data_IF_356058319749
#
_entry.id   IF_356058319749
#
_cell.length_a   1.000
_cell.length_b   1.000
_cell.length_c   1.000
_cell.angle_alpha   90.00
_cell.angle_beta   90.00
_cell.angle_gamma   90.00
#
_symmetry.space_group_name_H-M   'P 1'
#
loop_
_entity.id
_entity.type
_entity.pdbx_description
1 polymer ?
#
# COMPACT_ATOMS: atom_id res chain seq x y z
N UNK A 1 1.48 -8.54 -14.99
CA UNK A 1 0.69 -7.59 -14.67
C UNK A 1 0.54 -7.41 -13.45
N UNK A 2 1.68 -6.42 -12.46
CA UNK A 2 1.43 -6.14 -11.13
C UNK A 2 0.02 -5.71 -10.62
N UNK A 3 -0.75 -5.99 -10.32
CA UNK A 3 -2.08 -5.71 -9.97
C UNK A 3 -1.64 -5.13 -8.25
N UNK A 4 -1.68 -3.32 -7.65
CA UNK A 4 -1.48 -3.03 -6.36
C UNK A 4 -3.41 -2.67 -6.22
N UNK A 5 -3.48 -3.60 -5.50
CA UNK A 5 -5.02 -3.01 -5.40
C UNK A 5 -5.13 -1.94 -3.70
N UNK A 6 -5.75 -0.57 -3.94
CA UNK A 6 -5.95 -0.11 -2.84
C UNK A 6 -7.02 0.50 -2.63
N UNK A 7 -7.17 0.60 -1.13
CA UNK A 7 -9.00 1.15 -1.11
C UNK A 7 -8.62 1.91 0.23
N UNK A 8 -9.19 2.95 -0.22
CA UNK A 8 -9.17 4.42 0.59
C UNK A 8 -10.09 5.00 1.29
N UNK A 9 -10.42 5.08 2.50
CA UNK A 9 -11.19 5.21 3.13
C UNK A 9 -11.92 6.62 3.56
N UNK A 10 -13.11 7.01 3.69
CA UNK A 10 -13.47 7.92 4.22
C UNK A 10 -13.10 9.23 3.46
N UNK A 11 -13.55 9.25 1.95
CA UNK A 11 -12.85 10.47 0.44
C UNK A 11 -11.35 10.57 0.99
N UNK A 12 -10.26 10.43 1.69
CA UNK A 12 -9.42 10.52 1.44
C UNK A 12 -8.30 10.44 0.26
N UNK A 13 -7.33 10.61 -0.02
CA UNK A 13 -6.26 10.41 -0.92
C UNK A 13 -5.52 10.10 -0.30
N UNK A 14 -4.18 8.87 -1.23
CA UNK A 14 -3.38 8.39 -1.26
C UNK A 14 -1.94 9.57 -1.02
N UNK A 15 -2.25 10.55 -2.07
CA UNK A 15 -1.48 11.72 -2.30
C UNK A 15 -1.66 12.27 -0.94
N UNK A 16 -2.29 12.24 0.19
CA UNK A 16 -2.00 12.93 1.43
C UNK A 16 -1.87 12.07 2.58
N UNK A 17 -1.14 11.31 1.77
CA UNK A 17 -0.86 10.28 3.01
C UNK A 17 1.23 10.55 3.06
N UNK A 18 1.66 10.41 4.52
CA UNK A 18 2.88 10.78 5.20
C UNK A 18 3.50 9.65 4.98
N UNK A 19 2.73 8.48 5.28
CA UNK A 19 3.44 7.21 6.14
C UNK A 19 2.81 5.86 5.28
N UNK A 20 3.54 4.79 4.84
CA UNK A 20 3.11 3.71 4.84
C UNK A 20 3.49 2.60 5.73
N UNK A 21 2.65 1.42 6.16
CA UNK A 21 3.71 -0.07 6.59
C UNK A 21 3.39 -0.83 5.36
N UNK A 22 4.49 -1.67 5.72
CA UNK A 22 4.04 -2.84 4.65
C UNK A 22 5.02 -3.92 5.70
N UNK A 23 4.07 -5.16 5.38
CA UNK A 23 3.97 -6.91 5.91
C UNK A 23 3.86 -7.73 4.80
N UNK A 24 4.83 -8.44 4.87
CA UNK A 24 5.11 -9.94 4.00
C UNK A 24 3.82 -11.14 4.33
N UNK A 25 2.57 -11.73 3.55
CA UNK A 25 2.08 -11.99 4.05
C UNK A 25 2.83 -13.62 3.39
N UNK A 26 3.80 -14.72 3.78
CA UNK A 26 4.09 -15.69 3.39
C UNK A 26 2.65 -16.63 3.05
N UNK A 27 1.88 -16.89 3.50
CA UNK A 27 0.69 -17.86 3.23
C UNK A 27 0.16 -17.44 1.92
N UNK A 28 0.07 -16.30 1.28
CA UNK A 28 -0.61 -15.48 0.43
C UNK A 28 0.35 -15.35 -0.59
N UNK A 29 1.35 -15.06 -0.53
CA UNK A 29 2.82 -14.43 -1.42
C UNK A 29 2.25 -13.38 -1.81
N UNK A 30 1.41 -12.56 -0.68
CA UNK A 30 1.33 -10.97 -0.69
C UNK A 30 1.84 -10.23 0.13
N UNK A 31 2.15 -8.83 -0.47
CA UNK A 31 2.41 -7.56 0.54
C UNK A 31 0.87 -6.85 0.97
N UNK A 32 1.06 -6.85 2.49
CA UNK A 32 -0.46 -5.86 2.82
C UNK A 32 0.18 -4.79 3.41
N UNK A 33 -0.43 -3.52 3.71
CA UNK A 33 -0.07 -2.56 4.17
C UNK A 33 -1.14 -1.55 4.83
N UNK A 34 -1.09 -0.28 5.54
CA UNK A 34 -2.02 0.41 5.57
C UNK A 34 -1.31 1.71 5.32
N UNK A 35 -1.85 2.77 4.97
CA UNK A 35 -1.88 4.21 4.79
C UNK A 35 -2.03 4.74 5.61
N UNK A 36 -1.41 6.17 6.20
CA UNK A 36 -1.12 6.80 7.04
C UNK A 36 -1.68 8.46 6.88
N UNK A 37 -2.21 8.96 7.34
CA UNK A 37 -2.07 10.27 8.15
C UNK A 37 -1.96 11.22 8.99
N UNK A 38 -0.83 11.73 9.43
CA UNK A 38 -1.20 12.59 10.75
C UNK A 38 -1.73 11.52 11.72
N UNK A 39 -0.89 10.41 11.91
CA UNK A 39 -0.92 9.02 12.74
C UNK A 39 -2.22 8.28 12.61
N UNK A 40 -2.65 9.17 11.89
CA UNK A 40 -4.71 7.87 11.65
C UNK A 40 -4.48 7.37 10.10
N UNK A 41 -5.30 5.95 10.14
CA UNK A 41 -5.47 4.85 8.69
C UNK A 41 -6.31 5.91 8.17
N UNK A 42 -5.99 5.63 6.95
CA UNK A 42 -6.83 6.11 6.35
C UNK A 42 -6.81 5.24 4.46
N UNK A 43 -6.39 4.49 4.84
CA UNK A 43 -6.87 3.26 3.74
C UNK A 43 -5.31 2.26 3.88
N UNK A 44 -5.59 1.28 3.41
CA UNK A 44 -5.26 -0.09 3.11
C UNK A 44 -4.65 -0.59 1.87
N UNK A 45 -3.96 -1.08 1.45
CA UNK A 45 -3.54 -1.71 -0.06
C UNK A 45 -2.69 -3.32 0.37
N UNK A 46 -2.95 -3.65 -1.36
CA UNK A 46 -2.12 -5.54 -0.66
C UNK A 46 -1.77 -5.21 -2.47
N UNK A 47 -0.80 -6.19 -2.75
CA UNK A 47 0.04 -6.27 -4.01
C UNK A 47 0.71 -7.62 -3.84
N UNK A 48 0.48 -8.38 -4.74
CA UNK A 48 1.29 -10.14 -5.16
C UNK A 48 1.95 -10.02 -5.97
N UNK A 49 2.40 -8.49 -6.46
CA UNK A 49 3.49 -8.95 -7.42
C UNK A 49 5.04 -7.67 -7.12
N UNK A 50 5.71 -8.77 -6.75
CA UNK A 50 7.13 -7.28 -6.28
C UNK A 50 7.84 -6.68 -7.09
N UNK A 51 7.68 -7.09 -8.13
CA UNK A 51 8.23 -6.14 -9.67
C UNK A 51 7.80 -4.66 -8.95
N UNK A 52 6.47 -4.47 -8.59
CA UNK A 52 6.06 -3.57 -8.27
C UNK A 52 6.61 -2.39 -7.62
N UNK A 53 7.11 -3.14 -6.42
CA UNK A 53 7.52 -2.08 -5.62
C UNK A 53 9.30 -1.34 -5.88
N UNK A 54 10.07 -2.12 -6.88
CA UNK A 54 11.10 -1.92 -8.11
C UNK A 54 10.87 -0.44 -8.48
N UNK A 55 9.39 -0.39 -9.33
CA UNK A 55 8.99 0.88 -9.95
C UNK A 55 9.14 1.73 -9.03
N UNK A 56 8.31 1.89 -7.84
CA UNK A 56 7.74 2.78 -6.80
C UNK A 56 8.64 3.30 -6.09
N UNK A 57 10.35 2.59 -6.12
CA UNK A 57 10.66 2.94 -5.15
C UNK A 57 12.14 3.78 -6.37
N UNK A 58 11.68 3.98 -7.75
CA UNK A 58 12.24 4.66 -8.07
C UNK A 58 11.99 5.61 -8.90
N UNK A 59 10.69 6.82 -8.68
CA UNK A 59 10.16 7.79 -9.38
C UNK A 59 10.25 8.59 -8.44
#
# INVERSE_FOLDING_TARGET
>A
MAKIMIDMWYGDKKEDADKIDISFYPNDGEYRGNIWKDGRMIGDYVFADPVALEIFSRS
#
